data_IF_575032102429
#
_entry.id   IF_575032102429
#
_cell.length_a   1.000
_cell.length_b   1.000
_cell.length_c   1.000
_cell.angle_alpha   90.00
_cell.angle_beta   90.00
_cell.angle_gamma   90.00
#
_symmetry.space_group_name_H-M   'P 1'
#
loop_
_entity.id
_entity.type
_entity.pdbx_description
1 polymer ?
#
# COMPACT_ATOMS: atom_id res chain seq x y z
N UNK A 1 -5.02 -13.04 8.56
CA UNK A 1 -3.91 -12.57 7.37
C UNK A 1 -3.87 -11.63 7.06
N UNK A 2 -2.91 -10.97 7.11
CA UNK A 2 -2.27 -9.97 7.18
C UNK A 2 -0.87 -9.80 5.80
N UNK A 3 -1.89 -9.25 4.86
CA UNK A 3 -0.79 -9.57 3.96
C UNK A 3 0.00 -8.12 3.33
N UNK A 4 1.75 -8.56 3.50
CA UNK A 4 2.30 -7.62 3.27
C UNK A 4 3.14 -7.46 2.00
N UNK A 5 2.74 -7.09 1.43
CA UNK A 5 3.43 -7.07 -0.11
C UNK A 5 4.69 -6.05 -0.18
N UNK A 6 6.04 -6.38 -0.94
CA UNK A 6 7.30 -5.37 -1.27
C UNK A 6 7.35 -5.52 -2.39
N UNK A 7 7.25 -4.94 -3.51
CA UNK A 7 7.69 -4.42 -4.73
C UNK A 7 8.73 -3.73 -5.06
N UNK A 8 9.70 -4.01 -5.92
CA UNK A 8 10.79 -3.34 -6.37
C UNK A 8 10.29 -3.01 -8.16
N UNK A 9 10.16 -1.64 -7.60
CA UNK A 9 10.01 -0.96 -9.92
C UNK A 9 11.26 -1.50 -10.19
N UNK A 10 11.25 -2.50 -10.78
CA UNK A 10 12.63 -2.96 -12.82
C UNK A 10 12.29 -1.99 -13.44
N UNK A 11 11.37 -2.06 -14.23
CA UNK A 11 11.34 -1.45 -15.38
C UNK A 11 9.99 -0.35 -15.83
N UNK A 12 9.50 0.11 -15.23
CA UNK A 12 8.93 1.50 -15.21
C UNK A 12 9.38 2.40 -15.68
N UNK A 13 8.55 2.88 -16.65
CA UNK A 13 8.87 4.37 -17.55
C UNK A 13 8.94 5.42 -15.88
N UNK A 14 10.25 6.05 -16.29
CA UNK A 14 10.77 7.02 -15.55
C UNK A 14 9.90 8.17 -14.99
N UNK A 15 9.11 8.61 -15.90
CA UNK A 15 8.41 10.06 -16.23
C UNK A 15 7.29 9.62 -14.93
N UNK A 16 6.88 7.95 -14.62
CA UNK A 16 5.82 7.66 -13.74
C UNK A 16 6.44 7.12 -12.23
N UNK A 17 7.43 6.97 -12.20
CA UNK A 17 8.42 6.37 -10.86
C UNK A 17 8.14 7.71 -10.07
N UNK A 18 8.35 9.27 -10.40
CA UNK A 18 9.00 10.01 -9.45
C UNK A 18 9.65 10.33 -8.60
N UNK A 19 10.61 9.16 -9.35
CA UNK A 19 11.75 9.04 -8.42
C UNK A 19 11.63 7.99 -7.07
N UNK A 20 10.53 7.35 -7.33
CA UNK A 20 10.35 6.36 -5.64
C UNK A 20 11.20 4.87 -6.97
N UNK A 21 11.45 3.45 -5.56
CA UNK A 21 12.04 2.78 -6.10
C UNK A 21 11.01 1.38 -5.65
N UNK A 22 10.69 1.83 -4.46
CA UNK A 22 9.91 0.84 -4.30
C UNK A 22 8.46 0.70 -3.75
N UNK A 23 7.68 -0.02 -3.50
CA UNK A 23 6.26 0.19 -3.09
C UNK A 23 6.40 -1.15 -2.28
N UNK A 24 5.22 -0.44 -0.99
CA UNK A 24 4.84 -1.13 0.00
C UNK A 24 3.16 -1.66 0.08
N UNK A 25 3.21 -2.54 0.31
CA UNK A 25 1.04 -2.75 -0.18
C UNK A 25 1.11 -3.36 0.97
N UNK A 26 0.30 -2.77 1.85
CA UNK A 26 -0.31 -3.24 3.31
C UNK A 26 -1.69 -3.26 3.69
N UNK A 27 -2.55 -4.89 3.65
CA UNK A 27 -3.59 -4.65 3.61
C UNK A 27 -4.30 -5.38 5.13
N UNK A 28 -5.00 -4.18 5.54
CA UNK A 28 -5.93 -4.22 7.22
C UNK A 28 -7.01 -4.52 6.92
N UNK A 29 -8.01 -5.66 7.55
CA UNK A 29 -9.93 -5.90 7.69
C UNK A 29 -10.25 -4.86 8.58
N UNK A 30 -9.64 -4.16 9.31
CA UNK A 30 -10.43 -3.56 10.46
C UNK A 30 -9.07 -2.00 10.45
N UNK A 31 -9.97 -1.18 11.04
CA UNK A 31 -9.65 0.17 11.41
C UNK A 31 -8.30 -0.36 12.82
N UNK A 32 -9.23 -0.92 14.06
CA UNK A 32 -8.58 -1.28 15.18
C UNK A 32 -7.54 -2.02 14.41
N UNK A 33 -7.33 -2.84 13.46
CA UNK A 33 -5.96 -3.53 13.45
C UNK A 33 -4.55 -2.81 12.84
N UNK A 34 -5.22 -1.43 11.98
CA UNK A 34 -4.38 -0.45 11.54
C UNK A 34 -4.12 0.32 12.50
N UNK A 35 -4.69 0.59 13.63
CA UNK A 35 -3.98 1.34 14.52
C UNK A 35 -3.24 1.17 15.71
N UNK A 36 -3.57 -0.39 16.18
CA UNK A 36 -2.79 -1.52 16.47
C UNK A 36 -1.50 -1.76 15.91
N UNK A 37 -1.24 -1.71 14.68
CA UNK A 37 -0.30 -1.91 14.02
C UNK A 37 1.03 -0.96 14.01
N UNK A 38 0.50 0.88 14.04
CA UNK A 38 0.86 1.75 14.19
C UNK A 38 1.47 1.61 15.02
N UNK A 39 0.65 1.80 16.32
CA UNK A 39 0.95 1.89 18.31
C UNK A 39 2.16 1.30 18.35
N UNK A 40 2.42 -0.39 17.54
CA UNK A 40 3.56 -1.23 17.99
C UNK A 40 4.86 -0.70 17.87
N UNK A 41 5.90 -0.81 19.22
CA UNK A 41 6.88 -0.19 19.18
C UNK A 41 7.69 -0.49 17.84
N UNK A 42 7.83 -2.04 17.54
CA UNK A 42 8.61 -2.36 16.14
C UNK A 42 8.05 -1.77 15.17
N UNK A 43 7.43 -1.14 14.81
CA UNK A 43 6.54 -0.19 13.22
C UNK A 43 6.83 0.81 13.75
N UNK A 44 6.90 1.60 15.07
CA UNK A 44 7.64 3.44 15.29
C UNK A 44 9.54 3.33 14.98
N UNK A 45 10.01 2.51 15.14
CA UNK A 45 11.78 1.86 15.68
C UNK A 45 11.75 2.02 13.59
N UNK A 46 11.16 1.09 13.21
CA UNK A 46 11.07 0.79 11.57
C UNK A 46 10.85 2.34 11.06
N UNK A 47 9.93 3.17 11.30
CA UNK A 47 8.98 4.25 10.96
C UNK A 47 10.42 5.37 10.48
N UNK A 48 11.36 5.79 12.20
CA UNK A 48 12.18 6.13 12.45
C UNK A 48 13.66 5.71 11.31
N UNK A 49 13.60 4.50 11.22
CA UNK A 49 15.07 4.10 10.42
C UNK A 49 14.65 4.13 8.65
N UNK A 50 13.22 4.12 8.48
CA UNK A 50 12.77 4.01 7.13
C UNK A 50 12.65 5.88 6.75
N UNK A 51 11.98 6.81 7.69
CA UNK A 51 12.62 8.16 7.50
C UNK A 51 13.41 8.53 7.35
N UNK A 52 14.94 7.89 8.09
CA UNK A 52 16.30 8.57 7.69
C UNK A 52 16.89 7.78 5.95
N UNK A 53 16.39 6.71 5.89
CA UNK A 53 16.91 6.42 4.71
C UNK A 53 16.28 6.58 3.20
N UNK A 54 15.11 7.16 3.64
CA UNK A 54 14.41 7.71 1.96
C UNK A 54 14.54 8.79 1.93
N UNK A 55 14.48 9.65 0.96
CA UNK A 55 14.35 10.89 0.63
C UNK A 55 12.66 11.31 0.39
N UNK A 56 12.31 10.76 -0.64
CA UNK A 56 10.95 10.63 -0.70
C UNK A 56 9.57 9.50 0.02
N UNK A 57 8.55 9.56 0.21
CA UNK A 57 7.60 8.94 0.92
C UNK A 57 6.75 9.60 0.77
N UNK A 58 5.45 8.49 -0.16
CA UNK A 58 4.35 8.85 -0.28
C UNK A 58 3.32 8.19 0.79
N UNK A 59 2.41 8.19 1.35
CA UNK A 59 1.70 6.75 2.18
C UNK A 59 0.03 7.33 1.53
N UNK A 60 -0.81 6.31 0.96
CA UNK A 60 -2.03 6.56 0.52
C UNK A 60 -2.46 5.36 1.18
N UNK A 61 -3.36 5.85 2.41
CA UNK A 61 -4.51 5.46 2.86
C UNK A 61 -5.57 5.97 2.76
N UNK A 62 -6.44 4.37 2.00
CA UNK A 62 -7.61 4.68 1.14
C UNK A 62 -8.68 3.22 2.26
N UNK A 63 -10.05 3.41 2.59
CA UNK A 63 -10.56 2.14 2.82
C UNK A 63 -10.72 1.55 1.45
N UNK A 64 -10.42 0.43 1.27
CA UNK A 64 -10.53 -0.86 0.34
C UNK A 64 -12.80 -0.94 0.39
N UNK A 65 -13.18 -0.34 -0.57
CA UNK A 65 -14.53 -0.24 -0.86
C UNK A 65 -14.62 -1.00 -2.11
N UNK A 66 -15.07 -2.23 -2.16
CA UNK A 66 -15.24 -3.20 -3.66
C UNK A 66 -15.98 -2.28 -4.32
N UNK A 67 -16.02 -1.13 -5.06
CA UNK A 67 -17.14 -0.85 -6.06
C UNK A 67 -16.91 -1.67 -7.05
N UNK A 68 -18.16 -2.52 -7.34
CA UNK A 68 -18.00 -3.57 -8.40
C UNK A 68 -17.88 -3.09 -9.72
N UNK A 69 -17.22 -3.64 -11.00
CA UNK A 69 -17.02 -3.60 -11.90
C UNK A 69 -18.77 -3.63 -12.32
N UNK A 70 -19.37 -2.88 -12.70
CA UNK A 70 -20.76 -2.46 -13.70
C UNK A 70 -19.99 -3.16 -14.57
N UNK A 71 -20.30 -4.20 -15.30
CA UNK A 71 -20.36 -4.94 -16.40
C UNK A 71 -21.17 -6.10 -16.42
N UNK A 72 -22.48 -5.49 -16.66
CA UNK A 72 -23.97 -6.32 -16.49
C UNK A 72 -23.63 -5.96 -18.19
N UNK A 73 -22.50 -7.36 -18.61
CA UNK A 73 -23.12 -7.42 -20.28
C UNK A 73 -24.10 -8.89 -19.92
N UNK A 74 -24.88 -8.85 -21.29
CA UNK A 74 -25.79 -9.40 -21.42
C UNK A 74 -24.98 -11.10 -21.02
N UNK A 75 -26.05 -11.99 -20.58
CA UNK A 75 -25.82 -13.25 -21.25
C UNK A 75 -27.06 -13.56 -22.01
N UNK A 76 -27.11 -13.43 -23.24
CA UNK A 76 -27.87 -13.30 -24.18
C UNK A 76 -27.53 -14.76 -24.64
N UNK A 77 -28.78 -15.77 -24.17
CA UNK A 77 -28.98 -17.10 -24.52
C UNK A 77 -30.20 -17.50 -24.02
#
# INVERSE_FOLDING_TARGET
>A
MHVINRGQDVESLDVLRQGFTHAFLMTFNKKEDYVAFQSHPNHVEFSEKFSTAIEKIVLLDFPSTLVKPVKEEAAAA
#
